data_IF_196645944952
#
_entry.id   IF_196645944952
#
_cell.length_a   1.000
_cell.length_b   1.000
_cell.length_c   1.000
_cell.angle_alpha   90.00
_cell.angle_beta   90.00
_cell.angle_gamma   90.00
#
_symmetry.space_group_name_H-M   'P 1'
#
loop_
_entity.id
_entity.type
_entity.pdbx_description
1 polymer ?
#
# COMPACT_ATOMS: atom_id res chain seq x y z
N UNK A 1 15.05 15.31 -3.95
CA UNK A 1 14.66 16.33 -4.72
C UNK A 1 15.91 15.57 -6.39
N UNK A 2 17.19 14.95 -5.78
CA UNK A 2 17.89 14.24 -6.92
C UNK A 2 17.23 13.16 -7.82
N UNK A 3 16.27 12.90 -7.94
CA UNK A 3 15.43 11.96 -8.41
C UNK A 3 14.23 12.04 -9.24
N UNK A 4 14.28 11.62 -10.49
CA UNK A 4 12.63 11.86 -11.43
C UNK A 4 11.99 11.23 -10.62
N UNK A 5 10.72 12.02 -10.25
CA UNK A 5 9.87 11.11 -8.82
C UNK A 5 8.79 10.20 -9.39
N UNK A 6 8.58 10.17 -10.93
CA UNK A 6 8.09 8.69 -11.83
C UNK A 6 8.66 7.61 -11.55
N UNK A 7 10.29 7.56 -11.49
CA UNK A 7 10.98 6.77 -11.08
C UNK A 7 11.25 6.06 -9.71
N UNK A 8 11.07 6.73 -8.82
CA UNK A 8 11.18 6.65 -7.46
C UNK A 8 9.52 6.04 -7.00
N UNK A 9 8.59 6.76 -7.87
CA UNK A 9 7.65 5.61 -7.65
C UNK A 9 7.39 4.47 -8.18
N UNK A 10 7.13 4.10 -9.54
CA UNK A 10 7.82 2.39 -10.48
C UNK A 10 9.06 2.07 -9.19
N UNK A 11 9.74 2.53 -8.44
CA UNK A 11 10.79 1.21 -7.92
C UNK A 11 9.72 1.22 -6.37
N UNK A 12 9.22 2.12 -5.53
CA UNK A 12 8.40 1.68 -4.36
C UNK A 12 7.40 1.04 -5.04
N UNK A 13 6.42 1.45 -5.76
CA UNK A 13 5.68 -0.23 -6.54
C UNK A 13 6.04 -1.42 -6.55
N UNK A 14 7.17 -1.51 -7.13
CA UNK A 14 8.03 -2.74 -7.16
C UNK A 14 8.12 -3.30 -5.97
N UNK A 15 9.13 -2.34 -5.11
CA UNK A 15 9.31 -3.05 -4.19
C UNK A 15 8.03 -3.33 -2.95
N UNK A 16 7.06 -2.83 -3.29
CA UNK A 16 5.57 -3.37 -2.30
C UNK A 16 5.37 -4.53 -2.69
N UNK A 17 5.41 -4.78 -4.54
CA UNK A 17 5.06 -6.10 -4.93
C UNK A 17 5.76 -6.73 -4.71
N UNK A 18 7.18 -6.59 -4.47
CA UNK A 18 7.80 -8.12 -4.36
C UNK A 18 8.22 -8.46 -2.71
N UNK A 19 7.79 -6.77 -1.74
CA UNK A 19 7.41 -7.51 -0.53
C UNK A 19 6.28 -8.18 -0.40
N UNK A 20 5.36 -8.59 -0.99
CA UNK A 20 3.96 -8.77 -0.91
C UNK A 20 3.91 -9.87 -1.49
N UNK A 21 4.55 -10.25 -2.69
CA UNK A 21 5.27 -11.54 -2.85
C UNK A 21 6.26 -12.26 -1.96
N UNK A 22 7.02 -11.94 -0.97
CA UNK A 22 7.59 -12.67 -0.16
C UNK A 22 6.43 -13.14 1.10
N UNK A 23 5.67 -12.18 1.32
CA UNK A 23 4.62 -12.55 2.34
C UNK A 23 4.19 -13.40 1.99
N UNK A 24 3.10 -14.10 0.68
CA UNK A 24 3.14 -14.96 0.45
C UNK A 24 3.24 -16.28 0.76
N UNK A 25 4.91 -16.48 0.46
CA UNK A 25 5.78 -17.55 0.63
C UNK A 25 5.75 -18.01 2.21
N UNK A 26 5.09 -16.90 3.03
CA UNK A 26 5.93 -16.89 4.93
C UNK A 26 4.25 -18.36 5.28
N UNK A 27 4.63 -19.12 5.17
CA UNK A 27 4.03 -20.54 5.91
C UNK A 27 3.25 -20.43 7.05
N UNK A 28 4.86 -19.94 8.14
CA UNK A 28 4.09 -19.85 9.77
C UNK A 28 3.87 -18.71 10.07
N UNK A 29 3.12 -18.20 10.98
CA UNK A 29 3.08 -16.36 11.45
C UNK A 29 4.39 -16.66 12.83
N UNK A 30 4.37 -17.55 13.07
CA UNK A 30 5.50 -17.89 14.26
C UNK A 30 6.94 -17.73 13.67
N UNK A 31 7.17 -17.41 12.22
CA UNK A 31 8.52 -17.90 12.13
C UNK A 31 9.11 -16.33 11.92
N UNK A 32 10.31 -16.31 12.26
CA UNK A 32 10.99 -14.82 12.37
C UNK A 32 11.33 -14.38 11.30
N UNK A 33 10.83 -15.48 9.89
CA UNK A 33 10.60 -14.68 8.37
C UNK A 33 8.93 -13.71 8.35
N UNK A 34 8.22 -14.24 9.09
CA UNK A 34 7.10 -13.61 8.98
C UNK A 34 7.20 -12.16 9.69
N UNK A 35 8.16 -12.09 10.84
CA UNK A 35 8.47 -10.47 11.53
C UNK A 35 9.07 -9.63 10.72
N UNK A 36 10.25 -10.53 9.71
CA UNK A 36 11.17 -9.57 9.05
C UNK A 36 10.20 -8.53 7.80
N UNK A 37 9.57 -9.99 7.24
CA UNK A 37 8.60 -9.36 6.14
C UNK A 37 7.59 -8.12 6.50
N UNK A 38 6.83 -8.60 7.47
CA UNK A 38 5.76 -7.74 8.17
C UNK A 38 6.47 -6.07 8.31
N UNK A 39 7.60 -6.09 8.81
CA UNK A 39 8.47 -4.70 8.98
C UNK A 39 8.47 -3.78 7.72
N UNK A 40 8.98 -5.22 6.70
CA UNK A 40 9.77 -4.72 5.54
C UNK A 40 8.24 -4.37 4.81
N UNK A 41 7.26 -5.03 4.70
CA UNK A 41 6.06 -4.40 4.11
C UNK A 41 5.50 -3.05 4.34
N UNK A 42 5.49 -2.96 5.95
CA UNK A 42 5.17 -1.26 6.41
C UNK A 42 6.24 -0.08 6.12
N UNK A 43 7.67 -0.58 5.32
CA UNK A 43 8.10 0.23 5.28
C UNK A 43 7.91 0.61 4.01
N UNK A 44 8.25 -0.51 2.89
CA UNK A 44 7.49 -0.30 1.75
C UNK A 44 5.84 0.70 1.31
N UNK A 45 5.12 0.07 2.35
CA UNK A 45 3.82 0.91 1.99
C UNK A 45 3.95 2.82 2.65
N UNK A 46 4.55 3.25 3.76
CA UNK A 46 4.93 4.28 4.31
C UNK A 46 5.60 5.20 2.83
N UNK A 47 6.45 4.41 2.29
CA UNK A 47 7.21 4.92 1.39
C UNK A 47 6.21 5.05 0.08
N UNK A 48 5.75 4.29 -0.77
CA UNK A 48 4.71 4.39 -1.58
C UNK A 48 3.38 5.49 -1.18
N UNK A 49 3.04 6.00 0.14
CA UNK A 49 2.34 6.53 0.66
C UNK A 49 2.55 7.81 0.28
N UNK A 50 4.19 8.22 0.53
CA UNK A 50 4.95 8.92 0.57
C UNK A 50 5.01 10.07 -0.47
N UNK A 51 5.30 8.57 -1.91
CA UNK A 51 5.75 8.85 -3.26
C UNK A 51 4.59 9.62 -3.70
N UNK A 52 3.30 8.89 -3.36
CA UNK A 52 2.45 9.15 -4.10
C UNK A 52 1.39 10.88 -3.88
N UNK A 53 2.01 10.69 -2.53
CA UNK A 53 1.31 12.38 -2.12
C UNK A 53 2.04 13.48 -2.96
N UNK A 54 3.21 12.58 -2.81
CA UNK A 54 4.51 14.09 -3.41
C UNK A 54 4.00 14.07 -4.77
N UNK A 55 3.49 13.18 -5.89
CA UNK A 55 3.40 13.10 -7.09
C UNK A 55 1.88 13.89 -7.07
N UNK A 56 1.23 13.79 -6.32
CA UNK A 56 -0.16 14.38 -6.24
C UNK A 56 -0.22 15.47 -6.17
N UNK A 57 0.87 16.13 -4.72
CA UNK A 57 0.53 17.56 -4.89
C UNK A 57 1.09 18.43 -5.65
N UNK A 58 2.07 18.06 -6.40
CA UNK A 58 3.49 18.07 -7.41
C UNK A 58 2.39 18.76 -8.18
N UNK A 59 1.58 17.91 -8.86
CA UNK A 59 0.70 18.37 -10.14
C UNK A 59 -0.75 18.95 -10.20
N UNK A 60 -0.90 19.46 -9.19
CA UNK A 60 -2.37 20.12 -8.13
C UNK A 60 -2.26 21.74 -8.31
N UNK A 61 -2.96 22.28 -9.34
CA UNK A 61 -3.15 23.67 -9.34
C UNK A 61 -3.03 24.29 -8.06
N UNK A 62 -2.78 25.44 -7.70
CA UNK A 62 -2.35 26.28 -6.47
C UNK A 62 -3.88 26.71 -6.18
N UNK A 63 -5.19 26.84 -6.83
CA UNK A 63 -6.13 27.38 -6.26
C UNK A 63 -7.25 26.23 -6.44
N UNK A 64 -7.36 25.21 -6.58
CA UNK A 64 -7.69 23.47 -6.44
C UNK A 64 -7.26 22.79 -5.52
N UNK A 65 -6.32 22.99 -5.15
CA UNK A 65 -4.98 22.32 -4.13
C UNK A 65 -6.28 21.59 -2.94
N UNK A 66 -6.68 22.28 -2.28
CA UNK A 66 -7.56 21.93 -1.13
C UNK A 66 -8.77 21.27 -1.31
N UNK A 67 -9.46 21.77 -2.35
CA UNK A 67 -10.29 20.54 -2.66
C UNK A 67 -10.40 19.18 -3.69
N UNK A 68 -9.30 19.23 -4.05
CA UNK A 68 -9.10 17.92 -4.49
C UNK A 68 -7.94 17.21 -3.70
N UNK A 69 -7.49 17.75 -2.83
CA UNK A 69 -7.24 16.97 -1.07
C UNK A 69 -8.14 16.57 -0.64
N UNK A 70 -9.15 17.33 -0.39
CA UNK A 70 -10.46 16.72 0.27
C UNK A 70 -10.97 15.50 -0.72
N UNK A 71 -10.74 15.42 -1.84
CA UNK A 71 -11.08 14.52 -2.52
C UNK A 71 -10.60 12.98 -2.92
N UNK A 72 -9.69 13.41 -2.54
CA UNK A 72 -8.35 12.69 -2.51
C UNK A 72 -8.49 11.47 -1.36
N UNK A 73 -8.33 12.46 -0.18
CA UNK A 73 -8.98 11.46 1.04
C UNK A 73 -10.18 10.55 1.24
N UNK A 74 -11.22 11.59 0.98
CA UNK A 74 -12.42 11.02 0.66
C UNK A 74 -12.05 9.58 0.02
N UNK A 75 -11.69 9.61 -1.22
CA UNK A 75 -11.43 8.63 -2.12
C UNK A 75 -10.71 7.40 -1.76
N UNK A 76 -9.54 7.82 -0.84
CA UNK A 76 -8.85 7.06 -0.08
C UNK A 76 -9.70 5.92 1.08
N UNK A 77 -10.31 7.20 2.10
CA UNK A 77 -10.69 6.12 3.42
C UNK A 77 -11.84 5.42 2.58
N UNK A 78 -12.64 5.54 1.37
CA UNK A 78 -13.53 4.55 0.54
C UNK A 78 -12.89 3.70 0.33
N UNK A 79 -11.97 3.78 -0.18
CA UNK A 79 -11.20 2.61 -0.71
C UNK A 79 -10.63 1.46 0.13
N UNK A 80 -10.22 2.06 1.68
CA UNK A 80 -10.03 1.25 2.68
C UNK A 80 -11.26 0.74 3.71
N UNK A 81 -12.32 1.41 3.24
CA UNK A 81 -13.38 0.87 3.90
C UNK A 81 -13.60 -0.46 2.82
N UNK A 82 -13.96 -0.53 2.20
CA UNK A 82 -13.92 -1.19 0.57
C UNK A 82 -13.23 -2.59 0.63
N UNK A 83 -11.86 -2.42 1.00
CA UNK A 83 -10.75 -3.12 1.22
C UNK A 83 -10.75 -4.05 2.60
N UNK A 84 -11.25 -3.11 3.43
CA UNK A 84 -11.68 -3.49 4.99
C UNK A 84 -12.78 -4.81 4.91
N UNK A 85 -13.89 -4.33 4.11
CA UNK A 85 -15.17 -5.41 4.14
C UNK A 85 -14.70 -6.76 3.18
N UNK A 86 -14.02 -6.26 2.39
CA UNK A 86 -13.55 -7.49 1.15
C UNK A 86 -12.54 -8.02 1.82
N UNK A 87 -11.66 -7.74 2.31
CA UNK A 87 -10.50 -8.62 3.33
C UNK A 87 -11.17 -9.74 4.66
N UNK A 88 -12.07 -8.81 5.44
CA UNK A 88 -12.96 -9.43 6.34
C UNK A 88 -13.57 -10.32 5.93
N UNK A 89 -14.36 -10.22 4.98
CA UNK A 89 -15.18 -11.54 3.85
C UNK A 89 -14.01 -12.94 3.90
N UNK A 90 -13.21 -12.98 3.66
CA UNK A 90 -12.09 -13.46 2.74
C UNK A 90 -11.16 -13.79 3.90
N UNK A 91 -10.99 -13.15 5.20
CA UNK A 91 -10.52 -13.84 6.04
C UNK A 91 -11.53 -14.84 7.01
N UNK A 92 -12.92 -14.74 6.64
CA UNK A 92 -14.16 -15.32 7.12
C UNK A 92 -13.92 -16.46 6.69
N UNK A 93 -13.84 -16.69 4.99
CA UNK A 93 -14.00 -18.12 3.90
C UNK A 93 -13.04 -18.79 4.14
N UNK A 94 -11.77 -18.38 4.02
CA UNK A 94 -10.98 -19.21 3.31
C UNK A 94 -9.74 -18.76 4.54
N UNK A 95 -9.72 -18.31 5.57
CA UNK A 95 -8.78 -18.54 6.77
C UNK A 95 -7.93 -17.43 6.37
N UNK A 96 -7.05 -17.10 7.71
CA UNK A 96 -5.64 -15.99 7.98
C UNK A 96 -4.42 -16.01 7.21
N UNK A 97 -4.51 -16.33 6.04
CA UNK A 97 -3.61 -16.65 5.03
C UNK A 97 -4.20 -15.68 3.39
N UNK A 98 -5.12 -15.79 3.59
CA UNK A 98 -6.11 -15.38 1.97
C UNK A 98 -6.26 -13.68 2.32
N UNK A 99 -5.68 -13.11 3.28
CA UNK A 99 -6.18 -11.16 2.76
C UNK A 99 -4.63 -11.08 1.82
N UNK A 100 -3.86 -11.84 2.57
CA UNK A 100 -2.20 -11.43 1.93
C UNK A 100 -2.22 -12.08 0.45
N UNK A 101 -2.93 -12.60 -0.02
CA UNK A 101 -2.85 -13.22 -1.32
C UNK A 101 -3.61 -12.27 -2.03
N UNK A 102 -4.65 -11.27 -1.86
CA UNK A 102 -5.37 -10.36 -2.42
C UNK A 102 -4.84 -9.09 -2.65
N UNK A 103 -3.55 -8.88 -1.85
CA UNK A 103 -3.22 -7.46 -1.64
C UNK A 103 -2.07 -7.87 -2.88
N UNK A 104 -1.02 -8.85 -3.08
CA UNK A 104 -0.76 -9.29 -3.83
C UNK A 104 -0.41 -8.84 -5.30
#
# INVERSE_FOLDING_TARGET
DKYRPQVTITASFLFRALTTFLFAFVKDPNSYLSYISCILMIIATITENISVDTLFLKNLPKETRALLNGIYSFSGQLGILIYSIVSGYIFDKIGPKSPFILIG
#
